data_IF_455178658556
#
_entry.id   IF_455178658556
#
_cell.length_a   1.000
_cell.length_b   1.000
_cell.length_c   1.000
_cell.angle_alpha   90.00
_cell.angle_beta   90.00
_cell.angle_gamma   90.00
#
_symmetry.space_group_name_H-M   'P 1'
#
loop_
_entity.id
_entity.type
_entity.pdbx_description
1 polymer ?
#
# COMPACT_ATOMS: atom_id res chain seq x y z
N UNK A 1 -4.48 -12.50 19.27
CA UNK A 1 -3.16 -13.21 18.76
C UNK A 1 -2.91 -12.39 17.74
N UNK A 2 -1.61 -12.22 17.27
CA UNK A 2 -1.76 -11.57 15.74
C UNK A 2 -1.89 -12.34 15.09
N UNK A 3 -1.49 -14.07 15.72
CA UNK A 3 -1.77 -14.92 14.15
C UNK A 3 -3.02 -15.20 13.47
N UNK A 4 -4.24 -14.62 14.22
CA UNK A 4 -5.31 -14.87 14.00
C UNK A 4 -5.84 -13.61 12.90
N UNK A 5 -4.87 -12.99 12.77
CA UNK A 5 -4.90 -11.45 11.77
C UNK A 5 -4.56 -12.27 10.66
N UNK A 6 -3.17 -12.70 11.03
CA UNK A 6 -2.45 -13.51 9.26
C UNK A 6 -3.60 -13.82 8.33
N UNK A 7 -4.43 -14.70 9.20
CA UNK A 7 -5.50 -15.61 8.22
C UNK A 7 -6.64 -15.08 7.85
N UNK A 8 -6.91 -13.75 7.75
CA UNK A 8 -7.92 -12.76 7.09
C UNK A 8 -6.60 -12.12 5.94
N UNK A 9 -6.22 -12.49 5.56
CA UNK A 9 -5.46 -11.89 4.88
C UNK A 9 -6.20 -11.50 3.20
N UNK A 10 -6.37 -10.22 2.61
CA UNK A 10 -6.84 -10.04 1.65
C UNK A 10 -6.15 -9.78 0.74
N UNK A 11 -6.77 -10.51 -0.42
CA UNK A 11 -5.62 -10.31 -1.58
C UNK A 11 -6.35 -9.41 -2.53
N UNK A 12 -7.27 -8.72 -2.42
CA UNK A 12 -8.23 -8.56 -3.44
C UNK A 12 -7.58 -7.10 -4.13
N UNK A 13 -6.33 -6.41 -3.02
CA UNK A 13 -5.26 -5.41 -3.99
C UNK A 13 -3.93 -5.85 -4.22
N UNK A 14 -3.88 -7.28 -4.36
CA UNK A 14 -2.69 -7.81 -4.98
C UNK A 14 -2.48 -7.00 -6.46
N UNK A 15 -1.00 -6.47 -6.61
CA UNK A 15 -1.04 -5.99 -7.55
C UNK A 15 -0.96 -4.63 -7.72
N UNK A 16 -1.61 -3.87 -6.74
CA UNK A 16 -1.72 -2.60 -6.85
C UNK A 16 -0.58 -1.86 -6.73
N UNK A 17 -0.57 -1.20 -7.76
CA UNK A 17 0.95 0.14 -7.49
C UNK A 17 0.15 1.20 -6.34
N UNK A 18 0.67 1.63 -5.75
CA UNK A 18 1.06 2.64 -4.64
C UNK A 18 2.24 3.27 -4.66
N UNK A 19 2.07 4.71 -4.26
CA UNK A 19 2.72 5.33 -3.75
C UNK A 19 2.67 4.99 -1.80
N UNK A 20 4.25 5.43 -1.34
CA UNK A 20 4.71 4.83 0.22
C UNK A 20 4.06 6.61 0.22
N UNK A 21 3.24 6.96 1.29
CA UNK A 21 3.48 8.74 1.24
C UNK A 21 4.49 9.31 2.31
N UNK A 22 4.75 8.47 3.31
CA UNK A 22 6.27 9.06 4.16
C UNK A 22 7.16 8.54 3.17
N UNK A 23 7.60 7.56 2.33
CA UNK A 23 8.90 7.50 1.37
C UNK A 23 8.65 8.39 0.31
N UNK A 24 7.55 8.49 -0.29
CA UNK A 24 7.42 9.33 -1.92
C UNK A 24 7.95 7.77 -2.86
N UNK A 25 8.02 6.95 -2.60
CA UNK A 25 9.01 5.74 -3.60
C UNK A 25 7.56 4.52 -3.63
N UNK A 26 7.20 4.25 -5.09
CA UNK A 26 6.42 3.57 -5.46
C UNK A 26 6.22 1.93 -4.88
N UNK A 27 5.49 1.12 -4.84
CA UNK A 27 5.43 -0.49 -4.37
C UNK A 27 4.21 -0.76 -4.71
N UNK A 28 4.41 -1.99 -4.92
CA UNK A 28 3.31 -2.95 -4.99
C UNK A 28 2.73 -3.71 -3.72
N UNK A 29 1.42 -3.91 -3.69
CA UNK A 29 0.39 -4.33 -2.79
C UNK A 29 0.69 -6.02 -3.04
N UNK A 30 0.90 -6.05 -2.38
CA UNK A 30 0.63 -8.15 -2.20
C UNK A 30 -0.60 -8.72 -1.38
N UNK A 31 -0.67 -8.33 -0.04
CA UNK A 31 -1.97 -8.20 0.41
C UNK A 31 -2.02 -7.24 1.89
N UNK A 32 -3.24 -7.27 2.17
CA UNK A 32 -3.37 -6.57 3.46
C UNK A 32 -4.25 -7.35 4.31
N UNK A 33 -4.41 -6.12 5.50
CA UNK A 33 -4.78 -7.21 6.68
C UNK A 33 -5.06 -6.21 7.77
N UNK A 34 -6.15 -6.41 8.95
CA UNK A 34 -6.54 -5.85 10.28
C UNK A 34 -6.23 -6.09 11.30
N UNK A 35 -5.15 -5.39 12.07
CA UNK A 35 -4.44 -5.46 13.25
C UNK A 35 -5.99 -5.03 14.50
N UNK A 36 -6.36 -5.88 15.01
CA UNK A 36 -7.61 -5.40 15.94
C UNK A 36 -6.40 -4.83 17.36
N UNK A 37 -7.10 -3.98 17.85
CA UNK A 37 -7.00 -3.27 19.13
C UNK A 37 -7.81 -3.18 19.64
N UNK A 38 -7.83 -2.70 21.34
CA UNK A 38 -8.53 -2.26 22.18
C UNK A 38 -9.50 -1.52 22.20
N UNK A 39 -9.04 -0.06 21.31
CA UNK A 39 -9.73 0.87 21.22
C UNK A 39 -9.79 1.02 19.34
N UNK A 40 -9.94 0.01 18.61
CA UNK A 40 -9.88 0.31 17.48
C UNK A 40 -9.51 -0.92 16.02
N UNK A 41 -9.63 -1.15 14.88
CA UNK A 41 -9.00 -1.46 13.84
C UNK A 41 -8.12 -0.77 13.02
N UNK A 42 -6.97 -1.06 12.95
CA UNK A 42 -6.04 -0.20 12.00
C UNK A 42 -5.41 -1.43 11.23
N UNK A 43 -6.03 -0.95 9.18
CA UNK A 43 -5.74 -1.82 8.59
C UNK A 43 -3.76 -1.56 7.74
N UNK A 44 -3.12 -2.71 7.71
CA UNK A 44 -2.00 -2.62 6.91
C UNK A 44 -1.29 -3.18 6.05
N UNK A 45 -0.84 -3.01 4.86
CA UNK A 45 -0.67 -3.90 4.09
C UNK A 45 1.21 -4.38 4.04
N UNK A 46 1.03 -5.63 3.35
CA UNK A 46 2.53 -5.67 2.57
C UNK A 46 2.77 -5.29 1.44
N UNK A 47 3.77 -4.83 0.99
CA UNK A 47 4.03 -3.94 -0.24
C UNK A 47 5.75 -4.24 -0.31
N UNK A 48 5.89 -4.45 -1.80
CA UNK A 48 7.52 -4.72 -2.12
C UNK A 48 7.90 -3.40 -2.80
N UNK A 49 8.55 -3.22 -2.72
CA UNK A 49 9.18 -1.59 -3.69
C UNK A 49 10.01 -1.98 -4.23
N UNK A 50 11.05 -0.89 -5.26
CA UNK A 50 10.77 -1.38 -6.35
C UNK A 50 12.67 -1.99 -6.68
N UNK A 51 13.04 -2.26 -5.16
CA UNK A 51 14.11 -3.02 -5.14
C UNK A 51 13.70 -4.38 -4.95
N UNK A 52 12.58 -4.79 -4.66
CA UNK A 52 12.32 -6.18 -4.85
C UNK A 52 11.30 -6.75 -2.95
N UNK A 53 11.92 -5.82 -1.72
CA UNK A 53 12.06 -5.06 -0.76
C UNK A 53 10.56 -5.17 -0.30
N UNK A 54 10.24 -6.06 0.61
CA UNK A 54 8.97 -6.30 1.27
C UNK A 54 9.26 -5.11 2.47
N UNK A 55 7.68 -4.76 2.31
CA UNK A 55 7.83 -3.67 3.69
C UNK A 55 6.39 -3.79 4.62
N UNK A 56 6.38 -3.81 5.93
CA UNK A 56 4.71 -3.22 6.13
C UNK A 56 4.52 -2.34 6.59
N UNK A 57 3.31 -1.45 6.24
CA UNK A 57 3.05 0.03 6.51
C UNK A 57 1.49 -0.28 6.64
N UNK A 58 1.09 0.92 7.26
CA UNK A 58 -0.59 1.00 7.41
C UNK A 58 -0.85 2.03 6.31
N UNK A 59 -2.06 1.34 6.13
CA UNK A 59 -2.93 1.74 4.83
C UNK A 59 -3.15 3.07 4.60
N UNK A 60 -3.23 3.93 5.40
CA UNK A 60 -3.59 5.67 5.47
C UNK A 60 -2.01 5.90 4.67
N UNK A 61 -0.95 5.59 4.90
CA UNK A 61 0.03 5.88 4.60
C UNK A 61 0.42 5.49 2.29
N UNK A 62 -0.48 4.90 2.56
CA UNK A 62 0.07 4.45 0.76
C UNK A 62 -1.38 5.36 0.08
N UNK A 63 -1.31 5.14 -1.28
CA UNK A 63 -2.18 5.67 -1.84
C UNK A 63 -2.00 4.95 -3.18
N UNK A 64 -3.01 4.01 -3.84
CA UNK A 64 -3.20 3.98 -5.36
C UNK A 64 -2.80 5.14 -6.02
N UNK A 65 -1.96 4.56 -7.04
CA UNK A 65 -1.20 5.70 -8.12
C UNK A 65 -2.46 6.16 -8.90
N UNK A 66 -3.50 4.93 -9.25
CA UNK A 66 -4.29 5.47 -9.82
C UNK A 66 -5.64 6.48 -9.70
N UNK A 67 -5.49 7.12 -8.56
CA UNK A 67 -6.20 7.90 -7.54
C UNK A 67 -5.33 9.41 -7.24
N UNK A 68 -3.89 9.20 -7.83
CA UNK A 68 -2.99 10.72 -8.04
C UNK A 68 -3.68 11.09 -9.87
N UNK A 69 -3.34 12.56 -9.88
CA UNK A 69 -3.84 13.50 -10.57
C UNK A 69 -2.54 13.21 -11.30
N UNK A 70 -2.40 13.97 -12.80
CA UNK A 70 -1.47 13.51 -13.49
C UNK A 70 -0.24 14.85 -12.97
N UNK A 71 -0.80 15.45 -12.45
CA UNK A 71 -0.06 17.21 -11.64
C UNK A 71 0.30 15.93 -10.89
N UNK A 72 0.21 15.75 -9.95
CA UNK A 72 0.76 14.93 -8.96
C UNK A 72 1.80 14.01 -9.19
N UNK A 73 1.75 13.31 -10.46
CA UNK A 73 2.66 12.39 -10.62
C UNK A 73 3.35 12.88 -11.68
N UNK A 74 3.60 13.70 -12.12
CA UNK A 74 4.39 14.83 -12.71
C UNK A 74 5.32 15.06 -11.81
N UNK A 75 4.97 15.92 -10.90
CA UNK A 75 5.96 16.02 -9.63
C UNK A 75 6.67 15.35 -9.06
N UNK A 76 6.15 13.79 -9.10
CA UNK A 76 6.61 12.96 -8.58
C UNK A 76 7.82 11.94 -9.16
N UNK A 77 7.74 12.34 -10.77
CA UNK A 77 9.22 12.11 -11.66
C UNK A 77 8.25 10.98 -12.27
N UNK A 78 6.86 10.60 -12.38
CA UNK A 78 5.90 9.35 -12.70
C UNK A 78 5.27 9.77 -13.75
N UNK A 79 5.51 8.59 -14.76
CA UNK A 79 4.85 9.21 -16.28
C UNK A 79 3.20 8.41 -15.65
N UNK A 80 2.30 9.40 -16.42
CA UNK A 80 1.25 9.06 -16.50
C UNK A 80 1.10 7.54 -16.83
N UNK A 81 0.06 7.00 -16.22
CA UNK A 81 0.12 5.24 -16.04
C UNK A 81 -1.38 5.48 -17.10
N UNK A 82 -2.23 6.38 -17.23
CA UNK A 82 -3.49 6.20 -17.75
C UNK A 82 -3.53 6.14 -19.55
N UNK A 83 -4.38 6.11 -20.02
CA UNK A 83 -4.76 5.94 -21.36
C UNK A 83 -5.51 6.30 -21.58
#
# INVERSE_FOLDING_TARGET
MASENLKDLDRTLFGTKVLNLETKKLGIVLYTWTNVYADGNIPFATCVDENGKKYNIAMDLITAIENLENEELEKLGIKSIRR
#
